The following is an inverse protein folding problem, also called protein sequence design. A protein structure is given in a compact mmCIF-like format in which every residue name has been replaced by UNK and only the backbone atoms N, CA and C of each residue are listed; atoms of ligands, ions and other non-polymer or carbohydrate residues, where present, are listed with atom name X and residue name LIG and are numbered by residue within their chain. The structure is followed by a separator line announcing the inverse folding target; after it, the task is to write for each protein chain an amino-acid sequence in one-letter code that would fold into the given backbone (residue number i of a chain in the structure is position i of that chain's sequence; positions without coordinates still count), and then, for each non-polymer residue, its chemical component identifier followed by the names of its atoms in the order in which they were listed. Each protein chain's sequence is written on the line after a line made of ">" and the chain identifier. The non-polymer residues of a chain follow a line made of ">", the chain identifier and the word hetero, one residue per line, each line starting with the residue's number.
data_IF_847374527425
#
_entry.id   IF_847374527425
#
_cell.length_a   1.000
_cell.length_b   1.000
_cell.length_c   1.000
_cell.angle_alpha   90.00
_cell.angle_beta   90.00
_cell.angle_gamma   90.00
#
_symmetry.space_group_name_H-M   'P 1'
#
loop_
_entity.id
_entity.type
_entity.pdbx_description
1 polymer ?
#
# COMPACT_ATOMS: atom_id res chain seq x y z
N UNK A 1 8.65 -6.83 -6.54
CA UNK A 1 7.31 -7.36 -6.38
C UNK A 1 6.50 -6.66 -6.83
N UNK A 2 5.45 -7.29 -7.62
CA UNK A 2 4.04 -6.50 -7.32
C UNK A 2 3.08 -7.29 -6.74
N UNK A 3 2.32 -6.96 -6.03
CA UNK A 3 1.31 -7.52 -5.05
C UNK A 3 0.07 -6.54 -4.97
N UNK A 4 -1.11 -6.75 -5.42
CA UNK A 4 -2.23 -6.35 -4.61
C UNK A 4 -2.37 -6.11 -3.24
N UNK A 5 -2.71 -5.15 -2.36
CA UNK A 5 -2.58 -4.75 -1.19
C UNK A 5 -4.09 -5.78 -0.48
N UNK A 6 -5.01 -6.15 -1.17
CA UNK A 6 -5.66 -7.63 -0.50
C UNK A 6 -4.85 -8.51 -0.48
N UNK A 7 -4.00 -8.86 -1.45
CA UNK A 7 -2.81 -10.26 -1.39
C UNK A 7 -1.88 -10.26 -0.07
N UNK A 8 -1.52 -8.63 -0.46
CA UNK A 8 -0.54 -8.32 0.65
C UNK A 8 -1.03 -8.96 2.20
N UNK A 9 -2.04 -8.20 2.79
CA UNK A 9 -2.88 -8.56 3.48
C UNK A 9 -2.86 -9.70 3.89
N UNK A 10 -3.74 -10.86 2.88
CA UNK A 10 -3.69 -12.29 3.05
C UNK A 10 -2.39 -12.56 3.46
N UNK A 11 -1.02 -12.63 3.08
CA UNK A 11 -0.03 -13.02 3.15
C UNK A 11 0.74 -12.24 4.85
N UNK A 12 0.16 -11.47 4.99
CA UNK A 12 0.60 -11.05 6.77
C UNK A 12 -0.24 -12.10 7.35
N UNK A 13 -1.69 -12.21 7.13
CA UNK A 13 -2.54 -12.87 8.01
C UNK A 13 -2.56 -14.03 7.80
N UNK A 14 -1.89 -14.85 7.13
CA UNK A 14 -1.18 -16.13 6.83
C UNK A 14 -0.29 -16.28 7.94
N UNK A 15 0.53 -15.04 8.52
CA UNK A 15 1.54 -15.69 9.38
C UNK A 15 1.06 -15.25 10.67
N UNK A 16 -0.30 -15.13 11.35
CA UNK A 16 -0.81 -15.19 12.20
C UNK A 16 -0.36 -16.16 13.04
N UNK A 17 -0.99 -17.62 11.83
CA UNK A 17 -1.15 -19.11 12.23
C UNK A 17 -0.14 -19.42 12.29
N UNK A 18 1.33 -19.39 12.08
CA UNK A 18 2.44 -19.83 12.31
C UNK A 18 3.53 -18.70 13.34
N UNK A 19 2.65 -17.50 13.57
CA UNK A 19 3.81 -16.59 14.40
C UNK A 19 4.45 -16.08 13.44
N UNK A 20 4.73 -15.89 12.40
CA UNK A 20 5.50 -15.08 11.42
C UNK A 20 4.94 -13.89 10.52
N UNK A 21 3.98 -13.66 10.91
CA UNK A 21 3.02 -11.89 10.81
C UNK A 21 4.07 -10.64 10.58
N UNK A 22 4.90 -11.13 12.11
CA UNK A 22 5.64 -9.86 11.76
C UNK A 22 7.10 -9.84 11.03
N UNK A 23 7.64 -11.51 10.56
CA UNK A 23 8.63 -11.13 9.99
C UNK A 23 8.03 -11.45 8.36
N UNK A 24 6.89 -11.34 8.43
CA UNK A 24 6.90 -11.18 6.82
C UNK A 24 6.29 -9.50 6.73
N UNK A 25 5.92 -9.13 7.44
CA UNK A 25 5.80 -7.59 7.47
C UNK A 25 7.07 -6.77 7.33
N UNK A 26 8.10 -6.96 8.41
CA UNK A 26 9.86 -7.13 8.05
C UNK A 26 10.29 -7.35 6.39
N UNK A 27 9.59 -8.29 6.18
CA UNK A 27 9.81 -9.02 4.06
C UNK A 27 9.55 -8.35 3.85
N UNK A 28 8.65 -7.69 3.74
CA UNK A 28 7.24 -6.81 2.89
C UNK A 28 8.09 -4.93 2.78
N UNK A 29 8.84 -4.65 4.43
CA UNK A 29 8.90 -3.30 4.10
C UNK A 29 10.89 -3.21 4.04
N UNK A 30 11.12 -4.68 3.44
CA UNK A 30 12.75 -4.66 3.45
C UNK A 30 12.76 -4.78 1.81
N UNK A 31 11.81 -5.23 1.20
CA UNK A 31 11.76 -4.87 -0.40
C UNK A 31 12.89 -3.67 -0.74
N UNK A 32 13.61 -3.92 -2.31
CA UNK A 32 13.71 -2.79 -2.75
C UNK A 32 12.74 -2.27 -3.37
N UNK A 33 12.17 -2.56 -3.88
CA UNK A 33 10.79 -1.85 -4.54
C UNK A 33 9.43 -2.69 -4.15
N UNK A 34 8.66 -1.88 -3.91
CA UNK A 34 7.31 -2.15 -3.07
C UNK A 34 6.20 -1.54 -4.04
N UNK A 35 5.27 -2.29 -4.67
CA UNK A 35 4.22 -1.87 -5.41
C UNK A 35 2.77 -2.22 -4.74
N UNK A 36 2.51 -0.79 -4.17
CA UNK A 36 1.49 -1.03 -3.89
C UNK A 36 0.00 -0.76 -4.78
N UNK A 37 -0.99 -1.95 -5.10
CA UNK A 37 -1.77 -1.73 -6.79
C UNK A 37 -2.77 -1.64 -5.70
N UNK A 38 -4.24 -0.53 -6.38
CA UNK A 38 -5.48 0.25 -5.64
C UNK A 38 -5.52 0.21 -4.26
N UNK A 39 -4.70 0.94 -4.20
CA UNK A 39 -4.58 1.75 -2.55
C UNK A 39 -5.87 2.76 -2.42
N UNK A 40 -7.13 2.19 -1.40
CA UNK A 40 -8.45 2.80 -0.95
C UNK A 40 -9.11 1.94 -1.86
N UNK A 41 -9.17 1.25 -2.85
CA UNK A 41 -10.39 0.24 -3.35
C UNK A 41 -11.31 -0.31 -1.96
N UNK A 42 -12.33 -0.05 -1.35
CA UNK A 42 -13.30 -0.74 -0.71
C UNK A 42 -13.19 -0.06 0.67
N UNK A 43 -14.02 -0.71 1.86
CA UNK A 43 -13.42 -0.54 3.22
C UNK A 43 -12.64 -1.46 4.02
N UNK A 44 -11.30 -0.81 4.43
CA UNK A 44 -10.14 -0.71 4.63
C UNK A 44 -10.48 -1.13 6.63
N UNK A 45 -10.22 -2.24 7.10
CA UNK A 45 -10.32 -2.50 8.33
C UNK A 45 -9.06 -1.81 9.30
N UNK A 46 -9.37 -1.03 10.13
CA UNK A 46 -8.48 -0.32 11.20
C UNK A 46 -6.79 -1.31 11.11
N UNK A 47 -7.15 -2.74 11.22
CA UNK A 47 -6.26 -4.06 10.99
C UNK A 47 -4.85 -3.18 9.43
N UNK A 48 -5.95 -3.58 8.22
CA UNK A 48 -5.33 -3.43 7.39
C UNK A 48 -4.36 -2.17 7.32
N UNK A 49 -4.74 -0.89 7.92
CA UNK A 49 -4.26 0.47 8.16
C UNK A 49 -3.04 0.51 8.88
N UNK A 50 -3.49 -0.14 10.18
CA UNK A 50 -2.15 -0.51 11.25
C UNK A 50 -0.77 -0.99 10.50
N UNK A 51 -1.06 -2.56 9.52
CA UNK A 51 -0.50 -3.13 9.15
C UNK A 51 0.61 -2.01 7.81
N UNK A 52 -0.31 -1.67 7.21
CA UNK A 52 0.64 -0.21 5.79
C UNK A 52 0.91 0.68 6.47
N UNK A 53 0.64 1.32 7.67
CA UNK A 53 1.57 2.02 8.34
C UNK A 53 2.75 1.87 9.01
N UNK A 54 2.68 0.52 9.60
CA UNK A 54 4.00 -0.31 9.77
C UNK A 54 4.65 -0.20 8.83
N UNK A 55 4.28 -0.89 7.53
CA UNK A 55 5.09 -1.35 6.39
C UNK A 55 5.70 0.11 5.60
N UNK A 56 5.24 0.96 6.04
CA UNK A 56 5.32 2.89 4.70
C UNK A 56 6.11 3.12 6.13
N UNK A 57 5.83 3.28 7.38
CA UNK A 57 6.76 3.51 8.42
C UNK A 57 7.93 3.44 8.09
N UNK A 58 8.37 2.21 8.19
CA UNK A 58 9.54 1.53 7.58
C UNK A 58 10.28 1.84 6.62
N UNK A 59 9.80 1.62 5.84
CA UNK A 59 10.18 1.98 4.48
C UNK A 59 10.59 3.51 4.33
N UNK A 60 9.61 4.67 4.59
CA UNK A 60 9.79 6.09 4.72
C UNK A 60 11.49 6.27 5.59
N UNK A 61 11.44 5.64 6.98
CA UNK A 61 12.78 5.61 7.49
C UNK A 61 14.06 5.27 7.00
N UNK A 62 13.80 4.21 6.09
CA UNK A 62 14.90 3.44 5.07
C UNK A 62 15.26 3.83 3.96
N UNK A 63 14.49 4.97 3.70
CA UNK A 63 14.09 5.66 1.81
C UNK A 63 13.90 4.41 0.68
N UNK A 64 12.80 3.40 1.18
CA UNK A 64 13.17 2.57 0.07
C UNK A 64 11.63 2.77 -0.98
N UNK A 65 12.40 2.66 -2.07
CA UNK A 65 11.56 2.95 -3.34
C UNK A 65 9.91 2.29 -2.90
N UNK A 66 8.99 2.94 -3.50
CA UNK A 66 7.54 2.75 -3.59
C UNK A 66 6.99 3.41 -3.87
N UNK A 67 5.80 2.77 -4.80
CA UNK A 67 5.01 2.67 -5.63
C UNK A 67 3.81 2.50 -5.32
N UNK A 68 2.86 3.45 -5.62
CA UNK A 68 1.03 3.47 -4.89
C UNK A 68 0.54 3.79 -6.07
N UNK A 69 -0.95 2.93 -6.52
CA UNK A 69 -1.83 3.34 -7.28
C UNK A 69 -3.25 3.36 -6.83
N UNK A 70 -3.88 4.46 -6.85
CA UNK A 70 -4.99 4.33 -6.16
C UNK A 70 -6.06 5.44 -7.04
N UNK A 71 -7.51 5.03 -6.95
CA UNK A 71 -8.54 5.57 -7.61
C UNK A 71 -8.73 6.59 -6.85
N UNK A 72 -8.57 7.13 -5.71
CA UNK A 72 -9.21 8.30 -4.91
C UNK A 72 -7.56 8.89 -4.55
N UNK A 73 -8.13 10.76 -4.62
CA UNK A 73 -6.83 11.54 -4.15
C UNK A 73 -5.99 11.11 -3.02
N UNK A 74 -4.73 11.59 -2.26
CA UNK A 74 -4.22 11.11 -1.42
C UNK A 74 -5.11 11.78 0.11
N UNK A 75 -5.77 12.66 -0.08
CA UNK A 75 -6.53 13.06 0.89
C UNK A 75 -7.83 12.02 1.74
N UNK A 76 -8.16 11.60 0.92
CA UNK A 76 -8.77 10.13 1.22
C UNK A 76 -8.78 9.66 1.82
N UNK A 77 -7.58 9.18 2.21
CA UNK A 77 -6.85 8.29 2.89
C UNK A 77 -6.44 8.12 4.62
N UNK A 78 -6.48 7.00 4.91
CA UNK A 78 -6.08 6.83 6.66
C UNK A 78 -5.14 8.42 6.77
N UNK A 79 -5.04 9.16 7.58
CA UNK A 79 -4.53 10.14 7.99
C UNK A 79 -3.03 10.32 7.64
N UNK A 80 -2.52 9.02 9.13
CA UNK A 80 -1.24 8.23 9.13
C UNK A 80 -0.59 7.91 7.80
N UNK A 81 -1.13 6.90 6.89
CA UNK A 81 -1.13 6.62 5.60
C UNK A 81 -0.87 7.25 4.52
N UNK A 82 -1.19 8.68 4.27
CA UNK A 82 -1.91 9.84 3.41
C UNK A 82 -0.64 10.61 4.18
N UNK A 83 -0.12 10.99 5.04
CA UNK A 83 1.21 11.46 5.46
C UNK A 83 2.41 10.72 5.61
N UNK A 84 2.64 9.54 5.40
CA UNK A 84 3.54 9.22 4.87
C UNK A 84 3.83 8.58 3.38
N UNK A 85 2.99 8.75 2.60
CA UNK A 85 2.79 8.70 1.60
C UNK A 85 3.49 10.28 0.46
N UNK A 86 2.53 11.20 1.25
CA UNK A 86 2.87 12.59 1.03
C UNK A 86 4.42 12.86 1.44
N UNK A 87 5.31 11.83 2.15
CA UNK A 87 6.42 12.44 2.90
C UNK A 87 7.40 11.49 1.56
N UNK A 88 6.94 10.17 1.13
CA UNK A 88 8.01 9.22 0.61
C UNK A 88 7.39 9.20 -0.97
N UNK A 89 6.94 9.84 -1.68
CA UNK A 89 5.80 9.90 -3.04
C UNK A 89 5.84 11.12 -3.49
N UNK A 90 5.97 11.36 -4.66
CA UNK A 90 5.39 12.44 -5.74
C UNK A 90 4.29 11.87 -5.67
N UNK A 91 2.77 12.62 -5.94
CA UNK A 91 1.38 12.43 -6.44
C UNK A 91 1.53 12.79 -7.93
N UNK A 92 1.25 12.09 -9.00
CA UNK A 92 0.91 12.59 -10.27
C UNK A 92 -0.80 12.12 -10.48
N UNK A 93 -1.47 12.87 -10.78
CA UNK A 93 -2.93 12.69 -10.77
C UNK A 93 -3.45 12.86 -12.90
N UNK A 94 -3.13 11.08 -12.71
CA UNK A 94 -3.51 10.75 -14.54
C UNK A 94 -5.42 11.08 -14.33
N UNK A 95 -5.03 12.44 -15.28
CA UNK A 95 -7.13 12.87 -15.49
C UNK A 95 -7.00 11.84 -17.04
N UNK A 96 -6.92 11.18 -17.11
CA UNK A 96 -6.93 9.51 -18.17
C UNK A 96 -8.75 9.12 -18.09
N UNK A 97 -9.43 9.58 -18.98
CA UNK A 97 -10.56 9.06 -19.18
C UNK A 97 -10.91 7.43 -19.27
N UNK A 98 -11.66 6.59 -18.32
CA UNK A 98 -12.13 5.40 -18.26
C UNK A 98 -11.64 4.51 -19.90
N UNK A 99 -10.59 4.01 -19.95
CA UNK A 99 -9.54 3.28 -21.08
C UNK A 99 -10.85 1.82 -20.87
N UNK A 100 -11.37 1.24 -20.00
CA UNK A 100 -12.34 0.27 -20.36
C UNK A 100 -13.86 0.42 -20.76
N UNK A 101 -14.11 2.07 -21.45
CA UNK A 101 -14.82 2.67 -21.89
C UNK A 101 -14.96 3.03 -23.87
N UNK A 102 -13.37 3.00 -23.98
CA UNK A 102 -12.49 2.88 -25.37
C UNK A 102 -12.46 1.97 -25.77
N UNK A 103 -12.72 0.55 -25.20
CA UNK A 103 -12.68 -0.65 -26.23
C UNK A 103 -13.83 -1.46 -26.51
N UNK A 104 -14.92 -0.60 -25.64
CA UNK A 104 -16.59 -1.14 -26.19
C UNK A 104 -17.15 -0.55 -27.65
#
# INVERSE_FOLDING_TARGET
>A
SYVSVPELMSFVRAGFRDDTADERVRALAGVTLLVLDDLGAGKRSEWTDDVLFRILNERWRDERATLVTSNSPLEEHEERIASRLAQMCQEIRLRVGDYRRLRG
#
